data_IF_182765024990
#
_entry.id   IF_182765024990
#
_cell.length_a   1.000
_cell.length_b   1.000
_cell.length_c   1.000
_cell.angle_alpha   90.00
_cell.angle_beta   90.00
_cell.angle_gamma   90.00
#
_symmetry.space_group_name_H-M   'P 1'
#
loop_
_entity.id
_entity.type
_entity.pdbx_description
1 polymer ?
#
# COMPACT_ATOMS: atom_id res chain seq x y z
N UNK A 1 -19.13 -16.06 4.42
CA UNK A 1 -19.05 -14.70 5.29
C UNK A 1 -18.41 -13.97 4.16
N UNK A 2 -18.44 -12.61 3.59
CA UNK A 2 -17.51 -12.09 2.11
C UNK A 2 -16.97 -11.12 2.98
N UNK A 3 -15.49 -10.64 1.91
CA UNK A 3 -14.94 -9.37 2.66
C UNK A 3 -14.55 -9.10 1.59
N UNK A 4 -14.74 -7.28 1.14
CA UNK A 4 -14.46 -6.38 0.31
C UNK A 4 -13.14 -5.92 0.60
N UNK A 5 -11.78 -5.91 -0.02
CA UNK A 5 -10.33 -6.03 0.16
C UNK A 5 -10.20 -4.67 -0.85
N UNK A 6 -10.21 -3.63 0.22
CA UNK A 6 -9.54 -1.92 -0.89
C UNK A 6 -8.20 -2.10 -1.09
N UNK A 7 -7.67 -1.88 -2.00
CA UNK A 7 -6.49 -2.19 -2.05
C UNK A 7 -5.70 -1.07 -3.09
N UNK A 8 -4.58 -0.36 -3.08
CA UNK A 8 -3.82 -0.15 -4.05
C UNK A 8 -2.57 -0.48 -4.55
N UNK A 9 -2.23 -0.99 -5.61
CA UNK A 9 -0.54 -1.45 -5.86
C UNK A 9 0.13 -0.49 -5.81
N UNK A 10 0.09 1.28 -5.32
CA UNK A 10 1.06 2.19 -4.99
C UNK A 10 1.39 1.92 -3.90
N UNK A 11 0.26 1.21 -2.94
CA UNK A 11 0.39 1.29 -1.28
C UNK A 11 1.88 -0.09 -0.94
N UNK A 12 3.18 0.20 -0.49
CA UNK A 12 3.55 -0.67 -0.10
C UNK A 12 3.27 -1.19 0.81
N UNK A 13 2.28 -0.62 1.52
CA UNK A 13 1.44 -1.16 2.78
C UNK A 13 0.78 -2.48 2.22
N UNK A 14 0.00 -2.46 1.28
CA UNK A 14 -1.28 -3.09 1.04
C UNK A 14 -0.51 -4.18 0.06
N UNK A 15 1.12 -4.62 -0.76
CA UNK A 15 1.91 -5.21 -0.61
C UNK A 15 2.44 -6.01 0.45
N UNK A 16 2.98 -5.62 1.57
CA UNK A 16 3.46 -5.95 2.85
C UNK A 16 2.49 -6.78 3.57
N UNK A 17 1.23 -6.57 3.26
CA UNK A 17 0.17 -7.48 3.90
C UNK A 17 -0.75 -8.49 2.91
N UNK A 18 -0.79 -8.35 1.68
CA UNK A 18 -1.28 -9.00 0.79
C UNK A 18 -1.44 -10.53 0.86
N UNK A 19 0.01 -11.36 1.13
CA UNK A 19 0.55 -12.31 0.91
C UNK A 19 -0.06 -12.97 2.56
N UNK A 20 -0.31 -12.17 3.81
CA UNK A 20 -0.96 -12.85 5.00
C UNK A 20 -2.58 -12.65 4.58
N UNK A 21 -3.35 -11.67 4.02
CA UNK A 21 -4.44 -11.89 3.53
C UNK A 21 -4.55 -13.07 2.67
N UNK A 22 -4.39 -13.51 1.68
CA UNK A 22 -4.48 -14.35 0.83
C UNK A 22 -3.91 -15.48 1.38
N UNK A 23 -3.17 -15.63 2.87
CA UNK A 23 -3.43 -17.24 3.66
C UNK A 23 -4.67 -17.32 4.28
N UNK A 24 -5.42 -16.06 4.91
CA UNK A 24 -6.39 -16.32 6.07
C UNK A 24 -7.48 -16.45 4.93
N UNK A 25 -7.86 -15.92 3.77
CA UNK A 25 -8.98 -15.99 2.92
C UNK A 25 -8.88 -17.40 2.35
N UNK A 26 -7.50 -18.22 2.22
CA UNK A 26 -7.54 -19.64 1.56
C UNK A 26 -7.76 -20.71 2.47
N UNK A 27 -7.12 -20.73 3.89
CA UNK A 27 -7.54 -21.26 5.13
C UNK A 27 -8.80 -21.46 5.84
N UNK A 28 -9.93 -20.01 5.23
CA UNK A 28 -10.98 -20.45 5.81
C UNK A 28 -11.74 -20.53 4.71
N UNK A 29 -11.68 -20.66 3.29
CA UNK A 29 -12.40 -20.52 2.16
C UNK A 29 -13.15 -19.20 2.33
N UNK A 30 -12.71 -18.37 2.65
CA UNK A 30 -13.75 -16.71 2.50
C UNK A 30 -13.38 -16.32 0.86
N UNK A 31 -14.93 -15.77 0.69
CA UNK A 31 -15.26 -15.33 -0.39
C UNK A 31 -14.79 -13.35 -0.19
N UNK A 32 -14.14 -13.32 -1.44
CA UNK A 32 -13.36 -12.16 -1.40
C UNK A 32 -13.70 -11.00 -2.63
N UNK A 33 -14.42 -9.66 -2.31
CA UNK A 33 -14.62 -9.18 -3.52
C UNK A 33 -13.50 -7.89 -3.62
N UNK A 34 -12.63 -7.99 -4.82
CA UNK A 34 -11.25 -6.90 -4.86
C UNK A 34 -11.83 -5.76 -5.01
N UNK A 35 -11.39 -4.95 -4.40
CA UNK A 35 -11.70 -3.11 -4.85
C UNK A 35 -10.59 -2.77 -4.97
N UNK A 36 -9.64 -2.92 -5.88
CA UNK A 36 -8.51 -1.99 -6.57
C UNK A 36 -9.09 -0.59 -6.88
N UNK A 37 -7.91 0.14 -6.17
CA UNK A 37 -8.17 1.35 -5.85
C UNK A 37 -7.02 2.58 -6.20
N UNK A 38 -7.67 3.89 -6.73
CA UNK A 38 -6.43 5.06 -6.54
C UNK A 38 -6.20 5.87 -5.55
N UNK A 39 -5.13 5.56 -5.18
CA UNK A 39 -4.79 6.11 -3.90
C UNK A 39 -4.32 7.93 -3.85
N UNK A 40 -4.27 8.05 -4.95
CA UNK A 40 -3.22 9.32 -5.27
C UNK A 40 -3.99 10.00 -5.86
N UNK A 41 -4.93 9.77 -7.40
CA UNK A 41 -5.89 11.07 -7.54
C UNK A 41 -7.13 11.05 -7.24
N UNK A 42 -7.50 9.70 -6.21
CA UNK A 42 -9.26 9.88 -6.29
C UNK A 42 -8.95 9.65 -4.73
N UNK A 43 -8.51 9.15 -3.67
CA UNK A 43 -8.50 8.84 -2.05
C UNK A 43 -8.16 9.65 -1.55
N UNK A 44 -7.36 10.39 -1.83
CA UNK A 44 -6.43 11.74 -1.23
C UNK A 44 -6.77 12.87 -0.87
N UNK A 45 -6.97 12.93 -2.28
CA UNK A 45 -7.98 14.91 -2.26
C UNK A 45 -9.28 14.33 -2.15
N UNK A 46 -10.00 13.55 -2.39
CA UNK A 46 -11.35 13.21 -1.45
C UNK A 46 -11.80 13.31 0.15
N UNK A 47 -10.69 12.87 0.72
CA UNK A 47 -10.44 13.24 2.13
C UNK A 47 -9.93 13.70 2.64
N UNK A 48 -9.21 14.29 2.09
CA UNK A 48 -7.79 15.44 2.74
C UNK A 48 -6.88 14.69 2.85
N UNK A 49 -6.38 14.01 2.55
CA UNK A 49 -5.13 13.41 2.97
C UNK A 49 -4.04 13.79 2.10
N UNK A 50 -3.05 13.93 2.52
CA UNK A 50 -1.61 14.71 1.80
C UNK A 50 -0.86 13.35 0.98
N UNK A 51 -0.46 13.38 -0.07
CA UNK A 51 0.42 12.37 -0.82
C UNK A 51 1.81 12.69 -0.01
N UNK A 52 2.46 11.33 -0.17
CA UNK A 52 3.81 11.32 0.22
C UNK A 52 4.67 12.87 0.12
N UNK A 53 5.00 12.83 -1.26
CA UNK A 53 5.73 13.60 -1.29
C UNK A 53 5.36 15.13 -0.61
N UNK A 54 3.96 15.96 -0.01
CA UNK A 54 3.71 16.69 0.24
C UNK A 54 3.40 16.30 2.40
N UNK A 55 3.61 15.16 2.46
CA UNK A 55 3.70 15.39 4.01
C UNK A 55 4.99 16.19 5.19
N UNK A 56 5.41 16.38 5.92
CA UNK A 56 6.14 16.86 6.95
C UNK A 56 7.45 15.85 6.49
N UNK A 57 8.66 16.37 6.55
CA UNK A 57 10.03 15.74 6.49
C UNK A 57 10.11 14.49 7.14
N UNK A 58 9.47 15.10 8.75
CA UNK A 58 9.70 13.62 10.11
C UNK A 58 8.69 12.54 9.82
N UNK A 59 7.77 12.47 8.83
CA UNK A 59 6.73 11.70 8.27
C UNK A 59 7.58 10.88 7.38
N UNK A 60 8.28 11.41 6.43
CA UNK A 60 8.79 10.60 5.39
C UNK A 60 9.81 9.97 5.89
N UNK A 61 10.65 10.57 6.39
CA UNK A 61 11.80 9.42 7.03
C UNK A 61 11.17 8.54 7.96
N UNK A 62 10.34 8.67 8.52
CA UNK A 62 9.19 7.48 9.50
C UNK A 62 8.91 6.38 8.81
N UNK A 63 8.19 6.58 7.75
CA UNK A 63 8.01 5.86 6.98
C UNK A 63 9.03 4.95 5.94
N UNK A 64 10.31 5.23 6.15
CA UNK A 64 11.10 4.15 5.43
C UNK A 64 10.99 3.27 6.47
N UNK A 65 11.85 3.61 7.85
CA UNK A 65 11.76 3.05 9.04
C UNK A 65 10.65 2.42 8.65
N UNK A 66 9.49 2.53 8.73
CA UNK A 66 8.64 1.40 9.17
C UNK A 66 8.21 0.72 8.07
N UNK A 67 8.23 0.96 6.82
CA UNK A 67 9.05 -0.31 5.39
C UNK A 67 9.57 -1.42 5.68
N UNK A 68 10.91 -0.96 6.56
CA UNK A 68 12.28 -1.97 6.79
C UNK A 68 11.81 -2.61 7.97
N UNK A 69 11.45 -2.17 8.74
CA UNK A 69 10.76 -2.58 10.12
C UNK A 69 10.00 -3.79 9.91
N UNK A 70 8.88 -3.84 9.27
CA UNK A 70 7.57 -4.09 8.19
C UNK A 70 8.02 -5.86 7.23
N UNK A 71 9.04 -5.10 6.60
CA UNK A 71 9.96 -6.02 5.26
C UNK A 71 10.26 -7.24 6.60
N UNK A 72 11.43 -6.41 7.46
CA UNK A 72 12.02 -7.49 8.07
C UNK A 72 11.48 -8.41 9.23
N UNK A 73 10.27 -8.00 9.72
CA UNK A 73 9.56 -9.12 10.22
C UNK A 73 8.62 -9.89 9.74
N UNK A 74 8.19 -9.59 8.10
CA UNK A 74 7.60 -10.48 7.53
C UNK A 74 8.55 -10.89 6.35
N UNK A 75 9.79 -11.33 6.00
CA UNK A 75 10.56 -11.42 5.39
C UNK A 75 10.33 -11.58 3.87
N UNK A 76 10.16 -10.34 3.50
CA UNK A 76 9.14 -9.92 2.26
C UNK A 76 10.02 -8.87 1.72
N UNK A 77 10.59 -8.43 0.75
CA UNK A 77 11.69 -7.61 0.01
C UNK A 77 11.15 -6.46 -0.12
N UNK A 78 11.56 -5.22 -0.35
CA UNK A 78 11.09 -4.08 -0.51
C UNK A 78 12.17 -3.38 -0.76
N UNK A 79 11.98 -2.21 -2.17
CA UNK A 79 12.70 -1.54 -2.59
C UNK A 79 11.82 0.07 -1.69
N UNK A 80 12.62 0.32 -1.02
CA UNK A 80 11.89 1.15 0.03
C UNK A 80 12.38 3.25 -0.59
N UNK A 81 12.75 3.03 -1.69
CA UNK A 81 13.40 4.46 -2.44
C UNK A 81 12.98 3.92 -4.06
N UNK A 82 12.21 3.23 -4.85
CA UNK A 82 12.36 3.14 -6.08
C UNK A 82 12.46 4.45 -7.05
N UNK A 83 13.31 4.05 -7.89
CA UNK A 83 13.78 5.38 -8.93
C UNK A 83 12.83 5.95 -9.54
N UNK A 84 11.56 5.15 -9.73
CA UNK A 84 10.48 5.82 -10.32
C UNK A 84 9.05 6.66 -9.08
N UNK A 85 9.41 6.48 -8.12
CA UNK A 85 8.61 6.95 -6.99
C UNK A 85 8.59 8.10 -6.71
N UNK A 86 8.10 8.80 -6.91
CA UNK A 86 6.56 9.13 -7.10
C UNK A 86 6.06 9.20 -8.36
N UNK A 87 5.35 7.92 -9.41
CA UNK A 87 5.38 8.41 -10.55
C UNK A 87 4.11 10.06 -11.02
N UNK A 88 4.95 10.25 -12.47
CA UNK A 88 4.57 11.66 -12.35
C UNK A 88 3.11 11.71 -13.16
N UNK A 89 2.52 11.04 -13.54
CA UNK A 89 1.39 10.20 -13.52
C UNK A 89 1.12 9.19 -13.24
N UNK A 90 0.09 8.99 -11.99
CA UNK A 90 -0.41 8.21 -11.36
C UNK A 90 -1.52 7.37 -12.43
N UNK A 91 -1.76 7.75 -13.16
CA UNK A 91 -2.68 7.02 -14.52
C UNK A 91 -2.10 6.50 -15.99
N UNK A 92 -0.84 7.02 -15.68
CA UNK A 92 -0.37 6.39 -16.99
C UNK A 92 0.13 4.87 -17.07
N UNK A 93 -0.43 4.18 -18.04
CA UNK A 93 -0.17 2.73 -17.78
C UNK A 93 2.03 2.29 -18.06
#
# INVERSE_FOLDING_TARGET
MKIEYYFSVLSPFSYLGADRFTKIVSKYNLEVIEKPLDLVGEIFPNTGGLPVPKRHPARQKYRLVELERISNKLGLPIIKKPKFFPPKDPHLP
#
